data_IF_470840190349
#
_entry.id   IF_470840190349
#
_cell.length_a   1.000
_cell.length_b   1.000
_cell.length_c   1.000
_cell.angle_alpha   90.00
_cell.angle_beta   90.00
_cell.angle_gamma   90.00
#
_symmetry.space_group_name_H-M   'P 1'
#
loop_
_entity.id
_entity.type
_entity.pdbx_description
1 polymer ?
#
# COMPACT_ATOMS: atom_id res chain seq x y z
N UNK A 1 87.39 20.16 -15.67
CA UNK A 1 87.54 19.21 -15.05
C UNK A 1 86.28 19.19 -14.42
N UNK A 2 85.42 18.28 -13.18
CA UNK A 2 84.63 17.82 -12.30
C UNK A 2 83.36 17.99 -13.36
N UNK A 3 83.21 16.17 -13.89
CA UNK A 3 81.99 14.93 -12.74
C UNK A 3 80.89 15.78 -12.40
N UNK A 4 80.33 14.58 -12.62
CA UNK A 4 78.57 13.89 -11.62
C UNK A 4 77.40 14.73 -12.15
N UNK A 5 76.19 14.02 -12.01
CA UNK A 5 75.81 12.87 -12.17
C UNK A 5 74.56 13.04 -12.50
N UNK A 6 73.98 11.82 -13.20
CA UNK A 6 72.56 11.08 -13.19
C UNK A 6 71.74 11.80 -12.04
N UNK A 7 70.27 11.69 -12.41
CA UNK A 7 68.84 11.74 -12.13
C UNK A 7 68.03 11.59 -12.81
N UNK A 8 67.07 10.75 -13.29
CA UNK A 8 65.82 10.59 -14.30
C UNK A 8 65.14 10.86 -13.02
N UNK A 9 63.70 11.86 -13.03
CA UNK A 9 62.95 11.71 -12.57
C UNK A 9 61.73 11.53 -14.25
N UNK A 10 60.93 10.69 -13.85
CA UNK A 10 59.64 10.18 -14.47
C UNK A 10 58.53 10.72 -13.89
N UNK A 11 58.18 11.47 -14.46
CA UNK A 11 56.55 11.72 -14.33
C UNK A 11 55.80 11.71 -14.64
N UNK A 12 55.08 10.19 -14.43
CA UNK A 12 53.69 9.98 -14.85
C UNK A 12 52.63 10.63 -14.65
N UNK A 13 52.40 11.16 -15.81
CA UNK A 13 51.17 12.01 -15.99
C UNK A 13 50.17 11.32 -16.22
N UNK A 14 49.07 11.52 -14.68
CA UNK A 14 47.90 10.98 -15.21
C UNK A 14 46.77 11.72 -15.52
N UNK A 15 46.70 11.01 -16.85
CA UNK A 15 45.52 11.48 -17.63
C UNK A 15 44.23 11.80 -16.54
N UNK A 16 43.55 12.46 -16.29
CA UNK A 16 42.57 11.55 -15.66
C UNK A 16 41.17 12.26 -16.90
N UNK A 17 41.06 10.92 -17.34
CA UNK A 17 39.72 11.33 -18.53
C UNK A 17 38.43 11.38 -17.16
N UNK A 18 37.74 12.60 -17.30
CA UNK A 18 36.59 12.63 -16.75
C UNK A 18 35.80 12.08 -17.81
N UNK A 19 35.08 11.26 -17.44
CA UNK A 19 34.19 10.18 -18.29
C UNK A 19 32.92 10.87 -17.62
N UNK A 20 32.46 12.09 -18.36
CA UNK A 20 30.72 12.36 -18.50
C UNK A 20 30.08 11.24 -18.67
N UNK A 21 29.15 10.86 -17.47
CA UNK A 21 28.54 9.49 -17.83
C UNK A 21 27.69 10.31 -18.60
N UNK A 22 26.86 9.51 -19.56
CA UNK A 22 25.24 9.59 -19.65
C UNK A 22 24.42 9.84 -18.71
N UNK A 23 23.70 11.32 -18.92
CA UNK A 23 22.63 11.34 -17.82
C UNK A 23 21.49 10.25 -18.56
N UNK A 24 21.14 9.18 -17.79
CA UNK A 24 20.56 8.61 -18.00
C UNK A 24 19.43 9.72 -18.05
N UNK A 25 18.38 10.04 -19.15
CA UNK A 25 17.24 10.64 -19.31
C UNK A 25 16.45 9.16 -18.78
N UNK A 26 16.00 9.73 -17.68
CA UNK A 26 14.84 9.18 -16.71
C UNK A 26 13.70 9.03 -18.09
N UNK A 27 13.05 8.36 -18.51
CA UNK A 27 11.93 8.49 -19.04
C UNK A 27 11.29 9.09 -18.93
N UNK A 28 10.36 10.48 -19.17
CA UNK A 28 9.48 11.16 -18.82
C UNK A 28 8.20 10.57 -18.84
N UNK A 29 7.96 10.35 -17.72
CA UNK A 29 6.58 9.63 -17.26
C UNK A 29 5.61 10.54 -17.81
N UNK A 30 5.22 10.44 -19.12
CA UNK A 30 3.80 10.93 -19.92
C UNK A 30 3.06 10.25 -18.91
N UNK A 31 1.91 11.38 -18.32
CA UNK A 31 1.09 11.09 -17.04
C UNK A 31 0.44 10.25 -16.79
N UNK A 32 0.91 8.77 -16.41
CA UNK A 32 0.02 7.36 -16.26
C UNK A 32 -1.09 7.96 -15.18
N UNK A 33 -2.19 8.08 -16.01
CA UNK A 33 -3.33 8.22 -15.78
C UNK A 33 -3.97 7.09 -14.89
N UNK A 34 -2.85 6.78 -13.94
CA UNK A 34 -3.26 6.44 -12.69
C UNK A 34 -5.20 5.46 -12.67
N UNK A 35 -5.70 4.51 -13.24
CA UNK A 35 -6.95 4.24 -12.73
C UNK A 35 -7.45 4.72 -11.70
N UNK A 36 -8.98 4.94 -11.38
CA UNK A 36 -9.20 5.71 -10.32
C UNK A 36 -9.50 4.19 -9.15
N UNK A 37 -8.10 4.73 -8.37
CA UNK A 37 -8.39 3.68 -7.19
C UNK A 37 -6.91 2.96 -7.00
N UNK A 38 -6.02 3.28 -7.93
CA UNK A 38 -5.16 2.53 -8.32
C UNK A 38 -3.81 1.79 -6.97
N UNK A 39 -3.93 0.26 -6.81
CA UNK A 39 -3.04 -0.23 -6.29
C UNK A 39 -2.66 -0.91 -5.12
N UNK A 40 -3.66 -0.16 -4.28
CA UNK A 40 -4.47 -1.23 -2.84
C UNK A 40 -5.96 -1.16 -2.26
N UNK A 41 -6.03 -1.93 -1.79
CA UNK A 41 -7.18 -2.14 -0.68
C UNK A 41 -7.06 -2.53 0.61
N UNK A 42 -7.61 -1.65 1.14
CA UNK A 42 -7.19 -1.76 2.95
C UNK A 42 -8.73 -1.84 3.72
N UNK A 43 -8.26 -2.91 4.60
CA UNK A 43 -9.50 -3.24 5.43
C UNK A 43 -9.14 -2.26 6.60
N UNK A 44 -9.90 -1.91 7.44
CA UNK A 44 -9.68 -1.23 8.75
C UNK A 44 -11.03 -1.29 9.57
N UNK A 45 -10.98 -1.85 10.88
CA UNK A 45 -11.70 -2.28 11.97
C UNK A 45 -11.90 -1.17 12.84
N UNK A 46 -13.27 -0.40 12.62
CA UNK A 46 -13.67 0.97 13.30
C UNK A 46 -14.56 0.02 14.70
N UNK A 47 -14.67 0.83 16.17
CA UNK A 47 -15.26 1.06 16.87
C UNK A 47 -15.91 2.03 16.88
N UNK A 48 -17.89 1.97 16.88
CA UNK A 48 -18.42 3.16 17.18
C UNK A 48 -19.68 2.54 17.35
N UNK A 49 -20.07 3.59 18.78
CA UNK A 49 -21.97 2.65 19.70
C UNK A 49 -21.96 1.81 19.83
N UNK A 50 -20.78 1.01 20.51
CA UNK A 50 -20.50 -0.27 20.74
C UNK A 50 -20.88 -0.96 20.03
N UNK A 51 -20.77 -0.99 18.90
CA UNK A 51 -20.30 -1.76 17.57
C UNK A 51 -19.16 -1.51 16.80
N UNK A 52 -18.80 -2.80 16.00
CA UNK A 52 -17.32 -2.92 15.55
C UNK A 52 -17.56 -2.80 13.78
N UNK A 53 -17.42 -2.19 13.21
CA UNK A 53 -17.46 -2.17 11.22
C UNK A 53 -16.82 -2.38 10.80
N UNK A 54 -16.11 -3.18 10.13
CA UNK A 54 -15.40 -3.06 9.06
C UNK A 54 -15.43 -2.64 8.04
N UNK A 55 -14.54 -1.21 7.80
CA UNK A 55 -13.92 -0.76 6.59
C UNK A 55 -13.78 -1.16 4.89
N UNK A 56 -14.02 -1.09 4.17
CA UNK A 56 -13.16 -1.16 2.71
C UNK A 56 -12.55 -0.19 2.36
N UNK A 57 -11.47 0.23 2.35
CA UNK A 57 -10.71 1.56 1.23
C UNK A 57 -10.40 0.95 0.12
N UNK A 58 -10.11 1.66 -0.78
CA UNK A 58 -9.43 1.43 -1.98
C UNK A 58 -8.95 2.84 -2.04
N UNK A 59 -7.71 2.43 -2.81
CA UNK A 59 -6.29 3.55 -2.95
C UNK A 59 -4.91 3.37 -3.31
N UNK A 60 -4.17 4.57 -3.15
CA UNK A 60 -3.41 4.63 -3.90
C UNK A 60 -2.16 3.50 -3.49
N UNK A 61 -1.34 2.75 -4.14
CA UNK A 61 0.01 1.66 -3.78
C UNK A 61 0.57 1.99 -2.71
N UNK A 62 0.67 1.46 -1.63
CA UNK A 62 1.89 1.68 -1.23
C UNK A 62 1.32 3.02 0.20
N UNK A 63 0.35 3.55 -0.46
CA UNK A 63 0.31 4.88 1.03
C UNK A 63 -1.27 4.17 2.11
N UNK A 64 -0.80 4.04 2.57
CA UNK A 64 -1.58 3.52 3.98
C UNK A 64 -3.18 4.95 4.27
N UNK A 65 -4.28 4.00 4.72
CA UNK A 65 -5.57 5.07 4.71
C UNK A 65 -5.51 5.90 5.80
N UNK A 66 -5.64 7.10 6.18
CA UNK A 66 -5.81 8.06 7.31
C UNK A 66 -7.29 7.87 7.84
N UNK A 67 -6.71 7.17 9.11
CA UNK A 67 -7.92 6.40 10.11
C UNK A 67 -9.26 7.36 10.92
N UNK A 68 -8.44 8.76 11.12
CA UNK A 68 -9.70 9.55 11.47
C UNK A 68 -9.74 11.08 10.80
N UNK A 69 -9.35 10.61 9.72
CA UNK A 69 -9.09 12.22 8.90
C UNK A 69 -9.96 11.29 7.32
N UNK A 70 -10.24 12.49 6.73
CA UNK A 70 -11.10 12.28 5.44
C UNK A 70 -9.97 12.76 4.29
N UNK A 71 -9.67 11.71 3.68
CA UNK A 71 -8.40 11.41 3.06
C UNK A 71 -9.23 11.16 1.37
N UNK A 72 -9.50 12.42 0.24
CA UNK A 72 -9.77 12.23 -1.19
C UNK A 72 -9.12 11.42 -1.87
N UNK A 73 -8.15 10.69 -1.41
CA UNK A 73 -7.41 9.89 -2.54
C UNK A 73 -7.72 8.39 -2.19
N UNK A 74 -8.81 8.21 -1.64
CA UNK A 74 -9.31 7.00 -0.66
C UNK A 74 -10.85 6.83 -1.25
N UNK A 75 -11.36 5.53 -1.72
CA UNK A 75 -12.84 5.68 -2.03
C UNK A 75 -13.29 4.16 -0.92
N UNK A 76 -14.33 4.22 -0.25
CA UNK A 76 -14.95 3.05 0.41
C UNK A 76 -15.91 2.85 -0.12
N UNK A 77 -15.99 1.58 -1.30
CA UNK A 77 -17.02 0.63 -1.53
C UNK A 77 -17.83 0.40 -0.63
N UNK A 78 -17.40 -0.20 0.84
CA UNK A 78 -18.55 -0.66 1.43
C UNK A 78 -18.16 -1.11 3.03
N UNK A 79 -18.73 -0.90 3.98
CA UNK A 79 -19.34 -1.22 5.30
C UNK A 79 -19.94 -1.91 5.86
N UNK A 80 -19.76 -2.95 6.93
CA UNK A 80 -20.78 -3.74 7.21
C UNK A 80 -20.14 -4.37 9.02
N UNK A 81 -21.29 -4.19 9.60
CA UNK A 81 -21.10 -4.85 11.08
C UNK A 81 -20.17 -6.20 10.96
N UNK A 82 -19.49 -6.13 12.04
CA UNK A 82 -18.84 -7.36 12.86
C UNK A 82 -19.68 -7.90 14.00
N UNK A 83 -20.22 -9.33 13.21
CA UNK A 83 -21.17 -9.89 14.34
C UNK A 83 -20.50 -10.27 15.55
N UNK A 84 -21.27 -9.33 17.01
CA UNK A 84 -20.97 -9.37 18.34
C UNK A 84 -19.85 -8.99 19.14
N UNK A 85 -19.04 -9.05 19.73
CA UNK A 85 -18.06 -8.33 20.45
C UNK A 85 -16.30 -8.36 19.19
N UNK A 86 -15.85 -7.43 18.97
CA UNK A 86 -14.50 -7.70 18.60
C UNK A 86 -14.07 -6.70 19.54
N UNK A 87 -12.29 -7.32 19.54
CA UNK A 87 -11.79 -6.29 20.34
C UNK A 87 -10.97 -5.58 18.98
N UNK A 88 -10.87 -4.18 18.76
CA UNK A 88 -10.77 -3.30 18.16
C UNK A 88 -8.95 -3.52 17.87
N UNK A 89 -8.29 -3.18 18.81
CA UNK A 89 -6.82 -3.55 18.99
C UNK A 89 -5.93 -4.53 18.27
N UNK A 90 -6.92 -5.76 18.59
CA UNK A 90 -6.70 -6.92 17.26
C UNK A 90 -7.50 -7.28 16.79
N UNK A 91 -7.93 -6.61 15.15
CA UNK A 91 -9.36 -6.90 14.59
C UNK A 91 -9.03 -8.44 14.30
N UNK A 92 -10.29 -9.00 14.14
CA UNK A 92 -10.15 -10.33 14.04
C UNK A 92 -10.84 -10.23 12.65
N UNK A 93 -10.55 -11.96 12.43
CA UNK A 93 -10.81 -11.99 10.79
C UNK A 93 -11.99 -11.87 10.03
N UNK A 94 -12.51 -10.83 9.09
CA UNK A 94 -13.82 -10.41 8.31
C UNK A 94 -14.62 -11.80 8.67
N UNK A 95 -16.31 -11.22 8.48
CA UNK A 95 -17.20 -12.83 8.24
C UNK A 95 -17.17 -12.85 6.75
N UNK A 96 -18.01 -13.94 6.06
CA UNK A 96 -18.84 -14.40 4.83
C UNK A 96 -19.00 -12.96 4.43
N UNK A 97 -18.49 -12.46 3.32
CA UNK A 97 -19.29 -11.04 2.57
C UNK A 97 -18.64 -11.33 1.42
N UNK A 98 -19.69 -10.15 0.45
CA UNK A 98 -18.68 -10.10 -0.76
C UNK A 98 -19.16 -8.45 -1.09
N UNK A 99 -18.48 -7.82 -1.93
CA UNK A 99 -17.96 -6.05 -2.39
C UNK A 99 -18.02 -6.42 -2.99
N UNK A 100 -18.34 -5.35 -4.29
CA UNK A 100 -18.03 -4.98 -5.14
C UNK A 100 -16.99 -3.46 -5.10
N UNK A 101 -15.89 -4.36 -6.03
CA UNK A 101 -14.85 -2.73 -5.91
C UNK A 101 -14.60 -2.38 -7.23
N UNK A 102 -13.77 -1.55 -7.27
CA UNK A 102 -13.44 -0.89 -8.69
C UNK A 102 -12.19 -0.59 -8.87
N UNK A 103 -11.61 -1.20 -10.04
CA UNK A 103 -10.10 -1.65 -10.39
C UNK A 103 -10.09 -0.99 -11.78
N UNK A 104 -9.59 0.70 -12.16
CA UNK A 104 -9.83 1.24 -13.32
C UNK A 104 -11.33 0.66 -14.03
N UNK A 105 -10.38 0.21 -15.16
CA UNK A 105 -11.84 0.01 -16.55
C UNK A 105 -12.14 -1.51 -16.08
N UNK A 106 -11.76 -2.25 -15.02
CA UNK A 106 -12.10 -3.82 -14.68
C UNK A 106 -13.32 -4.08 -14.72
N UNK A 107 -14.26 -4.92 -15.44
CA UNK A 107 -15.85 -4.91 -14.80
C UNK A 107 -15.47 -6.58 -14.02
N UNK A 108 -16.34 -6.54 -13.21
CA UNK A 108 -16.24 -7.72 -12.28
C UNK A 108 -15.12 -7.99 -11.52
N UNK A 109 -14.51 -6.95 -10.38
CA UNK A 109 -14.26 -6.69 -9.08
C UNK A 109 -14.59 -6.91 -7.98
N UNK A 110 -14.31 -8.08 -7.33
CA UNK A 110 -14.98 -7.99 -5.71
C UNK A 110 -13.69 -8.61 -4.32
N UNK A 111 -14.01 -7.99 -3.62
CA UNK A 111 -14.03 -8.59 -2.26
C UNK A 111 -14.16 -9.29 -1.94
N UNK A 112 -13.77 -10.72 -1.29
CA UNK A 112 -14.57 -12.05 -0.90
C UNK A 112 -13.87 -12.32 0.42
N UNK A 113 -14.64 -12.34 1.29
CA UNK A 113 -14.38 -13.24 2.17
C UNK A 113 -15.21 -14.85 2.33
N UNK A 114 -15.23 -15.81 2.94
CA UNK A 114 -15.37 -17.07 3.19
C UNK A 114 -15.95 -17.07 4.88
N UNK A 115 -15.60 -16.01 5.56
CA UNK A 115 -15.83 -16.53 6.93
C UNK A 115 -15.43 -17.63 7.51
N UNK A 116 -14.06 -17.81 6.93
CA UNK A 116 -13.46 -19.27 7.71
C UNK A 116 -12.13 -18.96 8.06
N UNK A 117 -11.98 -17.74 8.98
CA UNK A 117 -10.96 -17.45 9.43
C UNK A 117 -9.74 -17.01 8.82
N UNK A 118 -10.04 -15.87 7.99
CA UNK A 118 -8.80 -15.37 7.08
C UNK A 118 -9.16 -14.20 6.39
N UNK A 119 -8.71 -13.43 5.75
CA UNK A 119 -8.54 -11.57 5.55
C UNK A 119 -9.58 -11.40 4.19
N UNK A 120 -9.85 -12.92 3.17
CA UNK A 120 -10.51 -12.39 2.51
C UNK A 120 -9.56 -12.02 1.22
N UNK A 121 -10.16 -12.06 -0.02
CA UNK A 121 -9.07 -11.98 -1.38
C UNK A 121 -10.03 -11.13 -2.46
N UNK A 122 -9.12 -10.11 -2.90
CA UNK A 122 -9.82 -9.27 -4.59
C UNK A 122 -9.77 -10.48 -5.26
N UNK A 123 -10.81 -10.26 -6.13
CA UNK A 123 -10.80 -11.32 -7.57
C UNK A 123 -11.36 -10.65 -8.59
N UNK A 124 -11.17 -10.26 -9.71
CA UNK A 124 -11.55 -9.73 -10.65
C UNK A 124 -11.68 -10.97 -12.08
N UNK A 125 -12.77 -10.88 -12.82
CA UNK A 125 -13.09 -11.54 -13.88
C UNK A 125 -13.13 -13.03 -13.71
N UNK A 126 -13.29 -13.79 -14.69
CA UNK A 126 -13.23 -15.13 -15.24
C UNK A 126 -13.26 -15.32 -16.30
N UNK A 127 -11.85 -16.57 -16.32
CA UNK A 127 -11.06 -16.65 -15.90
C UNK A 127 -9.73 -16.12 -15.36
N UNK A 128 -9.48 -15.96 -14.27
CA UNK A 128 -7.92 -15.56 -13.27
C UNK A 128 -7.77 -13.99 -14.06
N UNK A 129 -8.17 -13.39 -13.91
CA UNK A 129 -7.10 -11.89 -14.15
C UNK A 129 -6.05 -11.48 -13.39
N UNK A 130 -6.90 -11.20 -11.91
CA UNK A 130 -6.76 -10.83 -10.97
C UNK A 130 -7.26 -11.38 -9.67
N UNK A 131 -5.91 -11.98 -8.90
CA UNK A 131 -6.54 -12.99 -7.84
C UNK A 131 -5.83 -12.57 -6.90
N UNK A 132 -6.22 -12.08 -5.99
CA UNK A 132 -4.87 -11.75 -4.57
C UNK A 132 -5.53 -12.37 -3.40
N UNK A 133 -4.70 -12.91 -2.19
CA UNK A 133 -4.91 -12.94 -1.09
C UNK A 133 -4.71 -11.68 0.35
N UNK A 134 -5.65 -11.08 0.56
CA UNK A 134 -5.43 -9.75 2.03
C UNK A 134 -4.07 -10.63 2.50
N UNK A 135 -3.50 -9.45 2.81
CA UNK A 135 -2.64 -10.12 4.29
C UNK A 135 -2.65 -9.25 5.18
N UNK A 136 -2.10 -9.31 6.23
CA UNK A 136 -1.72 -8.64 7.49
C UNK A 136 -1.13 -7.15 7.24
N UNK A 137 -1.94 -5.80 7.40
CA UNK A 137 -1.34 -4.51 7.16
C UNK A 137 0.22 -4.52 8.19
N UNK A 138 0.89 -3.86 7.21
CA UNK A 138 2.48 -3.81 7.32
C UNK A 138 2.29 -2.93 9.12
N UNK A 139 1.45 -1.82 9.24
CA UNK A 139 0.95 -1.02 10.84
C UNK A 139 0.32 -1.68 11.39
N UNK A 140 0.29 -3.01 11.50
CA UNK A 140 -0.64 -4.14 12.72
C UNK A 140 -0.38 -3.65 13.63
N UNK A 141 1.00 -3.76 14.32
CA UNK A 141 1.50 -3.74 15.56
C UNK A 141 1.51 -2.07 15.85
N UNK A 142 0.67 -1.44 15.24
CA UNK A 142 0.75 -0.02 15.47
C UNK A 142 -0.64 0.48 16.81
N UNK A 143 -0.43 1.13 17.74
CA UNK A 143 -1.56 1.78 18.55
C UNK A 143 -3.10 1.83 17.65
N UNK A 144 -4.15 1.47 18.14
CA UNK A 144 -4.95 1.73 17.65
C UNK A 144 -5.58 3.39 17.87
N UNK A 145 -5.85 4.06 16.68
CA UNK A 145 -5.99 5.36 17.04
C UNK A 145 -7.44 5.68 17.24
N UNK A 146 -7.45 6.91 17.72
CA UNK A 146 -8.45 7.18 18.75
C UNK A 146 -9.15 8.79 18.08
N UNK A 147 -9.88 8.83 17.33
CA UNK A 147 -10.60 9.88 16.62
C UNK A 147 -10.90 10.98 18.20
N UNK A 148 -10.57 12.24 18.09
CA UNK A 148 -10.76 12.89 18.65
C UNK A 148 -12.51 13.72 18.49
N UNK A 149 -12.61 13.59 17.45
CA UNK A 149 -14.15 14.46 17.05
C UNK A 149 -15.58 13.54 17.29
N UNK A 150 -15.19 12.48 17.71
CA UNK A 150 -16.35 11.15 17.63
C UNK A 150 -16.13 10.62 18.51
N UNK A 151 -15.19 9.91 18.95
CA UNK A 151 -14.72 9.27 20.14
C UNK A 151 -14.82 7.86 19.10
N UNK A 152 -14.26 7.29 18.39
CA UNK A 152 -14.39 6.21 16.91
C UNK A 152 -13.03 5.82 17.25
N UNK A 153 -12.70 4.81 17.61
CA UNK A 153 -11.34 4.14 17.49
C UNK A 153 -11.09 3.36 16.48
N UNK A 154 -10.16 3.06 15.68
CA UNK A 154 -10.20 2.67 14.68
C UNK A 154 -8.68 1.79 14.05
N UNK A 155 -8.47 0.70 13.83
CA UNK A 155 -6.95 0.09 13.78
C UNK A 155 -7.58 -0.29 12.24
N UNK A 156 -5.83 -0.83 11.68
CA UNK A 156 -5.44 -1.48 10.40
C UNK A 156 -5.67 -2.92 10.31
N UNK A 157 -6.52 -3.43 9.69
CA UNK A 157 -6.27 -5.13 10.25
C UNK A 157 -5.40 -5.43 9.00
N UNK A 158 -6.20 -5.71 7.17
CA UNK A 158 -5.28 -6.46 6.00
C UNK A 158 -5.53 -5.37 5.19
N UNK A 159 -4.45 -5.94 4.36
CA UNK A 159 -4.42 -5.06 2.94
C UNK A 159 -4.09 -6.07 1.95
N UNK A 160 -4.40 -5.44 0.59
CA UNK A 160 -3.95 -6.13 -0.53
C UNK A 160 -3.21 -5.00 -1.78
N UNK A 161 -2.19 -5.44 -2.40
CA UNK A 161 -1.21 -4.34 -3.21
C UNK A 161 -1.57 -5.13 -4.13
N UNK A 162 -1.75 -4.75 -5.42
CA UNK A 162 -1.99 -5.62 -6.78
C UNK A 162 -1.35 -4.62 -8.18
#
# INVERSE_FOLDING_TARGET
MIHLSTILVWVFGLLVAVAASPVAQSPAFGDIQLPEYDGSIQLVLREMLDNNFWFLFQGPFGVAVKLCEHDHRFHSPGMWVHPGPADVNHPPFPTQIEIKVKIGNREDCWYLNDGKGNAGRLQCGYPYDLWYDFKRDPQWDKPTEQCAHNGMRAHRAFYVEY
#
